data_IF_700396606976
#
_entry.id   IF_700396606976
#
_cell.length_a   1.000
_cell.length_b   1.000
_cell.length_c   1.000
_cell.angle_alpha   90.00
_cell.angle_beta   90.00
_cell.angle_gamma   90.00
#
_symmetry.space_group_name_H-M   'P 1'
#
loop_
_entity.id
_entity.type
_entity.pdbx_description
1 polymer ?
#
# COMPACT_ATOMS: atom_id res chain seq x y z
N UNK A 1 5.75 -13.12 17.26
CA UNK A 1 5.45 -11.34 17.53
C UNK A 1 5.78 -11.19 15.79
N UNK A 2 4.63 -10.59 15.59
CA UNK A 2 4.08 -10.12 14.06
C UNK A 2 4.92 -8.70 13.89
N UNK A 3 5.85 -8.05 12.88
CA UNK A 3 6.31 -6.71 13.19
C UNK A 3 5.54 -6.38 11.48
N UNK A 4 5.30 -4.99 11.51
CA UNK A 4 3.96 -4.22 10.77
C UNK A 4 4.91 -3.49 10.77
N UNK A 5 4.99 -2.95 9.12
CA UNK A 5 5.88 -1.41 8.85
C UNK A 5 4.84 -1.34 7.46
N UNK A 6 4.46 0.56 7.37
CA UNK A 6 4.07 1.33 6.57
C UNK A 6 4.64 2.30 5.95
N UNK A 7 4.69 2.99 4.77
CA UNK A 7 5.47 3.22 4.06
C UNK A 7 4.19 4.22 3.17
N UNK A 8 4.87 5.39 2.54
CA UNK A 8 4.16 5.92 1.55
C UNK A 8 5.62 6.45 0.34
N UNK A 9 5.21 6.35 -1.07
CA UNK A 9 6.08 7.23 -2.09
C UNK A 9 5.55 7.56 -3.21
N UNK A 10 6.19 8.36 -4.03
CA UNK A 10 5.83 8.95 -5.17
C UNK A 10 6.36 8.31 -6.51
N UNK A 11 5.26 7.41 -7.25
CA UNK A 11 5.89 7.37 -8.51
C UNK A 11 7.33 8.33 -9.33
N UNK A 12 7.62 7.19 -10.06
CA UNK A 12 8.58 8.37 -11.32
C UNK A 12 7.29 8.92 -12.17
N UNK A 13 7.06 10.09 -12.71
CA UNK A 13 6.69 10.66 -13.62
C UNK A 13 5.62 9.59 -14.82
N UNK A 14 7.11 8.93 -15.34
CA UNK A 14 6.49 7.99 -16.78
C UNK A 14 6.62 6.58 -16.43
N UNK A 15 6.11 6.60 -14.93
CA UNK A 15 5.46 5.02 -14.91
C UNK A 15 4.59 4.63 -15.27
N UNK A 16 5.39 3.23 -16.38
CA UNK A 16 3.76 2.54 -17.42
C UNK A 16 3.26 2.04 -16.74
N UNK A 17 2.10 1.11 -16.71
CA UNK A 17 1.26 0.72 -16.38
C UNK A 17 1.48 -0.97 -16.59
N UNK A 18 2.85 -1.65 -17.45
CA UNK A 18 3.04 -2.67 -17.42
C UNK A 18 4.15 -2.98 -16.39
N UNK A 19 5.05 -1.52 -15.88
CA UNK A 19 6.02 -2.04 -14.80
C UNK A 19 5.51 -1.86 -13.03
N UNK A 20 4.04 -1.41 -13.77
CA UNK A 20 3.01 -1.31 -12.06
C UNK A 20 2.52 -2.99 -12.08
N UNK A 21 2.16 -3.44 -12.88
CA UNK A 21 1.85 -5.08 -12.87
C UNK A 21 3.40 -5.76 -12.63
N UNK A 22 4.59 -5.53 -13.03
CA UNK A 22 5.26 -5.78 -13.06
C UNK A 22 5.54 -5.83 -11.50
N UNK A 23 5.79 -4.95 -11.01
CA UNK A 23 5.77 -4.88 -9.25
C UNK A 23 5.25 -5.52 -8.55
N UNK A 24 3.91 -5.50 -8.95
CA UNK A 24 2.95 -6.24 -8.34
C UNK A 24 3.10 -8.06 -8.55
N UNK A 25 3.08 -8.56 -9.58
CA UNK A 25 3.68 -9.48 -10.01
C UNK A 25 4.89 -10.51 -8.72
N UNK A 26 5.64 -9.70 -9.23
CA UNK A 26 7.50 -9.61 -8.33
C UNK A 26 6.65 -9.71 -7.33
N UNK A 27 6.47 -8.35 -6.59
CA UNK A 27 5.85 -7.92 -4.71
C UNK A 27 5.04 -9.75 -4.62
N UNK A 28 4.08 -9.99 -5.15
CA UNK A 28 3.27 -11.25 -4.38
C UNK A 28 4.23 -12.80 -4.87
N UNK A 29 4.99 -12.74 -5.56
CA UNK A 29 5.64 -14.01 -5.51
C UNK A 29 6.97 -14.01 -4.80
N UNK A 30 8.25 -12.88 -4.44
CA UNK A 30 8.88 -12.58 -3.61
C UNK A 30 8.72 -12.32 -1.72
N UNK A 31 7.46 -11.75 -1.60
CA UNK A 31 7.06 -12.11 -0.14
C UNK A 31 6.28 -12.62 0.29
N UNK A 32 5.36 -13.89 -0.75
CA UNK A 32 4.77 -15.64 -0.46
C UNK A 32 6.28 -16.37 -0.26
N UNK A 33 6.89 -15.89 -0.73
CA UNK A 33 8.59 -17.03 -0.67
C UNK A 33 8.80 -16.73 1.16
N UNK A 34 8.88 -15.06 1.71
CA UNK A 34 9.31 -14.83 2.77
C UNK A 34 8.54 -14.96 3.66
N UNK A 35 7.19 -15.66 4.06
CA UNK A 35 6.04 -15.43 4.60
C UNK A 35 5.76 -13.48 4.76
N UNK A 36 5.94 -12.87 3.67
CA UNK A 36 5.43 -11.79 4.21
C UNK A 36 4.56 -11.48 3.78
N UNK A 37 3.52 -10.77 4.14
CA UNK A 37 1.84 -10.19 3.52
C UNK A 37 2.40 -9.13 3.96
N UNK A 38 0.49 -8.26 3.24
CA UNK A 38 0.65 -6.93 3.64
C UNK A 38 -0.77 -6.41 2.25
N UNK A 39 -0.49 -5.12 1.72
CA UNK A 39 -1.14 -4.48 0.87
C UNK A 39 -0.38 -3.26 0.37
N UNK A 40 -0.50 -3.44 -1.09
CA UNK A 40 0.17 -2.17 -2.05
C UNK A 40 -1.35 -1.55 -2.74
N UNK A 41 -1.33 -0.16 -2.50
CA UNK A 41 -2.00 0.62 -3.00
C UNK A 41 -1.26 1.53 -4.05
N UNK A 42 -1.48 1.87 -5.37
CA UNK A 42 -1.68 2.66 -6.11
C UNK A 42 -2.15 3.89 -6.25
N UNK A 43 -2.29 4.85 -6.62
CA UNK A 43 -3.04 5.76 -7.31
C UNK A 43 -2.73 7.23 -7.46
N UNK A 44 -2.87 8.01 -8.66
CA UNK A 44 -2.49 9.12 -8.73
C UNK A 44 -0.57 9.30 -8.55
N UNK A 45 -0.26 8.80 -8.70
CA UNK A 45 1.33 8.28 -9.00
C UNK A 45 1.75 8.29 -7.65
N UNK A 46 0.97 7.87 -6.34
CA UNK A 46 1.20 7.43 -5.11
C UNK A 46 1.14 6.56 -5.02
N UNK A 47 1.93 5.86 -4.14
CA UNK A 47 1.99 4.72 -3.44
C UNK A 47 1.59 4.75 -1.60
N UNK A 48 1.15 3.89 -1.43
CA UNK A 48 1.24 3.20 0.30
C UNK A 48 0.98 2.41 0.21
N UNK A 49 1.87 1.25 1.02
CA UNK A 49 2.02 -0.34 1.17
C UNK A 49 2.32 -0.45 2.53
N UNK A 50 1.72 -1.55 3.05
CA UNK A 50 1.45 -1.93 4.23
C UNK A 50 2.40 -3.21 4.32
N UNK A 51 3.44 -3.87 5.10
CA UNK A 51 3.80 -5.36 4.94
C UNK A 51 3.76 -5.78 6.37
N UNK A 52 3.85 -7.10 6.56
CA UNK A 52 3.34 -7.29 7.60
C UNK A 52 4.44 -8.90 7.71
N UNK A 53 5.26 -9.31 8.73
CA UNK A 53 6.38 -10.45 8.56
C UNK A 53 6.92 -10.78 9.86
N UNK A 54 8.20 -10.89 9.93
CA UNK A 54 9.54 -10.84 10.57
C UNK A 54 9.55 -9.78 10.12
N UNK A 55 10.23 -9.03 11.76
CA UNK A 55 10.88 -8.16 11.71
C UNK A 55 12.01 -7.75 10.55
N UNK A 56 13.12 -8.91 10.74
CA UNK A 56 14.26 -8.40 9.72
C UNK A 56 13.57 -8.74 8.40
N UNK A 57 13.13 -9.43 7.92
CA UNK A 57 12.36 -9.87 6.64
C UNK A 57 12.03 -9.03 6.22
N UNK A 58 10.81 -8.13 6.67
CA UNK A 58 9.98 -6.84 6.53
C UNK A 58 11.23 -5.58 6.78
N UNK A 59 12.06 -5.22 7.02
CA UNK A 59 13.03 -4.09 7.14
C UNK A 59 14.08 -4.69 5.79
N UNK A 60 14.69 -5.69 5.76
CA UNK A 60 15.35 -5.72 4.50
C UNK A 60 14.69 -6.05 2.94
N UNK A 61 13.52 -6.30 2.89
CA UNK A 61 12.38 -5.83 2.06
C UNK A 61 12.21 -4.32 2.00
N UNK A 62 11.88 -3.76 2.85
CA UNK A 62 11.32 -1.99 2.93
C UNK A 62 12.87 -1.33 2.22
N UNK A 63 13.91 -1.65 2.95
CA UNK A 63 15.51 -1.20 2.14
C UNK A 63 15.61 -1.22 1.01
N UNK A 64 15.22 -2.52 0.04
CA UNK A 64 15.41 -2.75 -1.37
C UNK A 64 14.10 -2.04 -2.21
N UNK A 65 13.31 -2.16 -1.54
CA UNK A 65 11.70 -0.95 -2.32
C UNK A 65 11.98 0.39 -2.36
N UNK A 66 12.67 0.83 -1.16
CA UNK A 66 13.40 2.27 -0.69
C UNK A 66 14.47 2.90 -1.88
N UNK A 67 15.25 2.13 -2.35
CA UNK A 67 16.62 1.85 -3.30
C UNK A 67 15.31 1.80 -4.66
N UNK A 68 14.33 1.63 -4.94
CA UNK A 68 13.81 1.39 -6.03
C UNK A 68 13.93 2.48 -6.98
N UNK A 69 14.51 2.26 -8.29
CA UNK A 69 14.42 3.50 -9.05
C UNK A 69 13.30 4.05 -9.83
N UNK A 70 12.01 3.29 -9.52
CA UNK A 70 10.25 3.57 -10.04
C UNK A 70 9.48 4.63 -9.04
N UNK A 71 10.04 4.99 -7.69
CA UNK A 71 9.40 5.96 -7.05
C UNK A 71 10.52 6.69 -6.37
N UNK A 72 10.04 7.75 -6.17
CA UNK A 72 10.61 8.90 -5.19
C UNK A 72 10.46 8.62 -3.82
N UNK A 73 10.93 10.02 -2.65
CA UNK A 73 10.25 10.66 -1.70
C UNK A 73 9.66 9.39 -0.96
N UNK A 74 9.96 8.43 -0.87
CA UNK A 74 9.48 7.42 0.41
C UNK A 74 9.64 7.68 2.10
N UNK A 75 8.82 7.25 2.05
CA UNK A 75 8.45 8.29 4.08
C UNK A 75 8.11 7.22 4.71
N UNK A 76 8.26 6.34 5.55
CA UNK A 76 8.20 5.67 6.48
C UNK A 76 7.09 6.12 7.48
N UNK A 77 5.93 5.50 7.29
CA UNK A 77 4.79 6.41 8.01
C UNK A 77 4.45 5.69 9.61
N UNK A 78 4.95 4.27 9.65
CA UNK A 78 4.91 3.68 10.89
C UNK A 78 5.71 2.51 10.85
N UNK A 79 6.01 2.09 11.83
CA UNK A 79 6.72 0.46 12.13
C UNK A 79 6.41 0.25 13.93
N UNK A 80 6.28 -0.85 13.97
CA UNK A 80 6.20 -1.72 14.93
C UNK A 80 5.32 -3.18 15.16
N UNK A 81 5.68 -3.64 16.40
CA UNK A 81 5.10 -5.41 16.98
C UNK A 81 3.94 -5.12 16.69
N UNK A 82 3.37 -5.86 16.15
CA UNK A 82 1.91 -6.48 16.51
C UNK A 82 1.51 -7.95 16.57
N UNK A 83 0.03 -8.09 17.11
CA UNK A 83 -0.25 -9.35 17.70
C UNK A 83 -0.98 -10.75 17.00
N UNK A 84 -1.20 -10.17 15.66
CA UNK A 84 -1.62 -10.80 14.38
C UNK A 84 -1.25 -9.95 13.31
N UNK A 85 -1.36 -11.22 12.35
CA UNK A 85 -1.41 -10.56 10.52
C UNK A 85 -2.82 -9.70 10.39
N UNK A 86 -2.91 -8.28 9.93
CA UNK A 86 -4.11 -7.88 9.24
C UNK A 86 -4.81 -8.55 8.07
N UNK A 87 -3.48 -8.53 7.51
CA UNK A 87 -3.34 -8.89 5.71
C UNK A 87 -3.02 -10.68 5.86
N UNK A 88 -3.67 -11.71 6.37
CA UNK A 88 -3.69 -12.39 5.93
C UNK A 88 -3.43 -13.68 4.93
N UNK A 89 -3.55 -12.76 3.79
CA UNK A 89 -3.71 -13.41 2.72
C UNK A 89 -2.84 -12.42 1.66
N UNK A 90 -1.54 -12.57 0.80
CA UNK A 90 -1.12 -11.71 -0.14
C UNK A 90 -2.18 -10.81 -0.81
N UNK A 91 -2.94 -9.86 -0.77
CA UNK A 91 -3.99 -9.20 -1.47
C UNK A 91 -3.12 -7.88 -1.72
N UNK A 92 -2.79 -8.13 -3.07
CA UNK A 92 -2.15 -7.18 -3.51
C UNK A 92 -3.16 -6.41 -4.20
N UNK A 93 -4.01 -5.12 -3.92
CA UNK A 93 -4.59 -4.30 -4.51
C UNK A 93 -4.22 -3.66 -5.23
N UNK A 94 -3.72 -3.57 -6.67
CA UNK A 94 -3.83 -2.82 -7.23
C UNK A 94 -5.59 -1.92 -8.15
N UNK A 95 -5.74 -0.82 -7.99
CA UNK A 95 -6.40 -0.28 -8.65
C UNK A 95 -6.40 1.11 -8.77
N UNK A 96 -6.06 0.99 -10.66
CA UNK A 96 -6.83 2.12 -11.06
C UNK A 96 -7.94 2.09 -11.19
N UNK A 97 -9.08 2.18 -10.70
CA UNK A 97 -10.93 2.40 -11.27
C UNK A 97 -10.72 2.31 -12.48
N UNK A 98 -10.81 1.24 -13.41
CA UNK A 98 -11.45 1.21 -14.43
C UNK A 98 -13.26 0.59 -14.09
N UNK A 99 -13.98 1.13 -15.18
CA UNK A 99 -15.34 0.71 -14.77
C UNK A 99 -15.71 -0.87 -14.57
N UNK A 100 -14.61 -1.74 -14.92
CA UNK A 100 -14.93 -3.53 -14.29
C UNK A 100 -14.42 -3.39 -13.12
N UNK A 101 -13.74 -2.97 -12.38
CA UNK A 101 -13.02 -3.17 -10.98
C UNK A 101 -13.39 -2.56 -9.98
N UNK A 102 -14.37 -1.76 -10.30
CA UNK A 102 -14.98 -0.30 -9.44
C UNK A 102 -15.29 -1.16 -8.04
N UNK A 103 -16.19 -1.91 -8.24
CA UNK A 103 -16.74 -2.92 -7.28
C UNK A 103 -15.69 -3.48 -6.00
N UNK A 104 -14.72 -4.19 -6.73
CA UNK A 104 -13.37 -4.69 -5.90
C UNK A 104 -12.98 -3.79 -5.32
N UNK A 105 -12.61 -2.36 -5.78
CA UNK A 105 -11.97 -0.94 -5.34
C UNK A 105 -12.82 -0.77 -3.84
N UNK A 106 -13.67 -0.99 -4.28
CA UNK A 106 -14.89 0.58 -2.93
C UNK A 106 -15.00 -0.75 -2.21
N UNK A 107 -15.00 -2.60 -2.52
CA UNK A 107 -14.86 -3.12 -1.28
C UNK A 107 -14.00 -3.44 -0.26
N UNK A 108 -12.68 -2.88 -0.98
CA UNK A 108 -11.38 -3.33 -0.47
C UNK A 108 -11.29 -1.88 0.54
N UNK A 109 -11.38 -0.47 -0.33
CA UNK A 109 -12.08 0.59 0.78
C UNK A 109 -13.14 0.35 2.01
N UNK A 110 -13.99 -0.11 1.75
CA UNK A 110 -14.93 -0.40 2.91
C UNK A 110 -14.59 -1.37 3.82
N UNK A 111 -13.79 -2.63 3.35
CA UNK A 111 -12.91 -3.52 4.59
C UNK A 111 -12.12 -2.80 4.91
N UNK A 112 -11.17 -1.83 4.35
CA UNK A 112 -10.04 -0.78 5.06
C UNK A 112 -10.56 0.16 6.34
N UNK A 113 -11.82 1.18 5.34
CA UNK A 113 -12.55 1.96 6.40
C UNK A 113 -13.32 1.16 7.92
N UNK A 114 -13.55 -0.24 7.73
CA UNK A 114 -14.04 -0.89 8.89
C UNK A 114 -12.90 -1.40 9.96
N UNK A 115 -11.74 -1.76 9.44
CA UNK A 115 -10.34 -1.94 10.07
C UNK A 115 -9.76 -0.24 10.70
N UNK A 116 -10.34 0.64 10.07
CA UNK A 116 -10.04 1.68 10.74
C UNK A 116 -11.17 1.95 11.99
N UNK A 117 -12.04 2.08 12.30
CA UNK A 117 -12.64 1.84 13.65
C UNK A 117 -12.17 0.89 14.82
N UNK A 118 -10.84 0.17 14.59
CA UNK A 118 -10.10 -0.50 15.46
C UNK A 118 -8.82 -0.35 15.20
N UNK A 119 -8.86 1.43 15.92
CA UNK A 119 -7.40 1.48 16.74
C UNK A 119 -6.02 1.07 16.63
N UNK A 120 -5.80 1.50 16.01
CA UNK A 120 -4.14 1.88 15.66
C UNK A 120 -3.88 3.09 15.20
N UNK A 121 -3.21 4.20 15.93
CA UNK A 121 -3.13 5.39 15.58
C UNK A 121 -2.12 5.54 13.59
N UNK A 122 -1.63 4.60 13.42
CA UNK A 122 -1.27 4.49 12.01
C UNK A 122 -1.95 3.79 11.23
N UNK A 123 -3.28 3.23 11.73
CA UNK A 123 -4.57 3.39 10.91
C UNK A 123 -5.26 4.86 10.15
N UNK A 124 -5.09 5.35 11.80
CA UNK A 124 -6.03 6.64 11.52
C UNK A 124 -5.21 7.64 10.30
N UNK A 125 -3.64 7.58 10.84
CA UNK A 125 -2.62 8.48 9.97
C UNK A 125 -2.48 8.04 8.06
N UNK A 126 -2.68 6.45 8.20
CA UNK A 126 -3.03 6.39 6.59
C UNK A 126 -4.06 6.72 6.25
N UNK A 127 -5.21 6.65 7.01
CA UNK A 127 -6.58 7.26 6.54
C UNK A 127 -6.66 8.42 5.99
N UNK A 128 -5.93 9.50 7.04
CA UNK A 128 -5.70 10.55 6.74
C UNK A 128 -5.16 11.02 5.51
N UNK A 129 -4.08 10.07 5.46
CA UNK A 129 -3.41 9.91 3.75
C UNK A 129 -3.73 9.88 2.74
N UNK A 130 -4.80 8.77 2.29
CA UNK A 130 -5.87 8.14 1.37
C UNK A 130 -6.54 9.08 1.43
N UNK A 131 -7.28 9.59 2.42
CA UNK A 131 -8.47 10.79 2.07
C UNK A 131 -7.71 11.95 1.29
N UNK A 132 -6.43 11.96 1.88
CA UNK A 132 -6.54 12.95 1.20
C UNK A 132 -5.97 13.47 -0.33
N UNK A 133 -5.19 12.04 -0.89
CA UNK A 133 -5.10 11.48 -1.68
C UNK A 133 -6.36 11.44 -2.87
N UNK A 134 -7.68 10.77 -2.04
CA UNK A 134 -8.75 10.75 -2.82
C UNK A 134 -9.65 12.33 -3.04
N UNK A 135 -9.10 13.16 -1.58
CA UNK A 135 -9.65 14.35 -2.08
C UNK A 135 -9.06 15.62 -2.85
N UNK A 136 -8.06 15.17 -3.40
CA UNK A 136 -7.25 15.82 -4.36
C UNK A 136 -7.75 15.89 -5.53
N UNK A 137 -8.57 14.55 -6.32
CA UNK A 137 -9.31 14.38 -7.26
C UNK A 137 -10.45 15.50 -7.90
N UNK A 138 -10.97 15.79 -6.55
CA UNK A 138 -12.33 16.60 -6.62
C UNK A 138 -12.31 17.91 -6.70
N UNK A 139 -11.40 18.62 -6.91
CA UNK A 139 -10.61 19.60 -7.83
C UNK A 139 -10.26 20.28 -8.53
N UNK A 140 -10.64 19.58 -9.29
CA UNK A 140 -10.24 19.45 -11.20
C UNK A 140 -11.76 19.04 -11.53
N UNK A 141 -12.67 19.63 -11.31
CA UNK A 141 -13.55 19.84 -12.17
C UNK A 141 -14.74 20.83 -11.71
N UNK A 142 -14.74 21.97 -12.06
CA UNK A 142 -15.70 22.84 -12.54
C UNK A 142 -15.18 23.54 -12.65
N UNK A 143 -14.33 24.66 -13.86
CA UNK A 143 -14.44 25.66 -14.64
C UNK A 143 -13.96 25.52 -16.14
#
# INVERSE_FOLDING_TARGET
MIYQLNYRSRSRPDLELNELDEILVLSKTKNTAKNITGCLIYHDGSFVQILEGDKKLVQDLYRKIEADPRHEDVILLWEAPVDKRYFTEWNMAYYIPTETNVVQFVNNMLLLSEFSDRSSASLLSFWSNVRKILRNDNTKSID
#
